data_IF_061370556157
#
_entry.id   IF_061370556157
#
_cell.length_a   1.000
_cell.length_b   1.000
_cell.length_c   1.000
_cell.angle_alpha   90.00
_cell.angle_beta   90.00
_cell.angle_gamma   90.00
#
_symmetry.space_group_name_H-M   'P 1'
#
loop_
_entity.id
_entity.type
_entity.pdbx_description
1 polymer ?
#
# COMPACT_ATOMS: atom_id res chain seq x y z
N UNK A 1 57.62 38.84 -32.81
CA UNK A 1 56.95 39.36 -33.96
C UNK A 1 55.59 38.62 -34.04
N UNK A 2 54.61 38.88 -33.84
CA UNK A 2 53.00 38.58 -33.79
C UNK A 2 52.69 38.97 -35.18
N UNK A 3 51.65 37.33 -35.52
CA UNK A 3 50.12 37.22 -36.14
C UNK A 3 49.57 36.93 -35.81
N UNK A 4 48.22 38.29 -36.07
CA UNK A 4 47.15 38.49 -35.59
C UNK A 4 46.11 37.24 -36.24
N UNK A 5 44.97 37.01 -35.29
CA UNK A 5 43.64 36.50 -35.53
C UNK A 5 42.92 37.15 -36.77
N UNK A 6 42.00 35.61 -36.95
CA UNK A 6 40.86 36.37 -37.70
C UNK A 6 39.56 35.69 -37.73
N UNK A 7 38.71 36.59 -37.44
CA UNK A 7 37.18 36.00 -36.88
C UNK A 7 36.74 35.57 -38.54
N UNK A 8 36.03 34.79 -37.93
CA UNK A 8 35.11 33.89 -39.28
C UNK A 8 33.61 32.86 -38.75
N UNK A 9 32.60 34.28 -38.48
CA UNK A 9 31.66 33.37 -38.13
C UNK A 9 30.72 32.70 -39.59
N UNK A 10 30.52 31.23 -39.39
CA UNK A 10 29.30 31.00 -40.22
C UNK A 10 29.23 28.87 -39.88
N UNK A 11 27.54 28.75 -39.62
CA UNK A 11 27.08 27.14 -39.72
C UNK A 11 27.05 26.63 -38.66
N UNK A 12 25.76 27.05 -37.77
CA UNK A 12 24.78 26.09 -37.12
C UNK A 12 25.43 24.35 -37.34
N UNK A 13 25.54 24.17 -36.06
CA UNK A 13 25.90 22.72 -35.92
C UNK A 13 25.02 22.33 -34.89
N UNK A 14 24.15 21.51 -34.44
CA UNK A 14 23.17 20.48 -33.54
C UNK A 14 23.44 21.28 -32.09
N UNK A 15 21.85 21.98 -31.83
CA UNK A 15 21.84 21.84 -30.47
C UNK A 15 21.14 20.39 -30.26
N UNK A 16 22.18 19.70 -29.49
CA UNK A 16 21.87 18.19 -28.92
C UNK A 16 21.20 18.28 -27.80
N UNK A 17 19.74 18.38 -27.41
CA UNK A 17 18.55 18.55 -26.51
C UNK A 17 19.09 17.35 -25.68
N UNK A 18 19.95 17.36 -24.78
CA UNK A 18 19.97 16.43 -23.76
C UNK A 18 18.68 16.38 -23.24
N UNK A 19 17.69 15.30 -23.65
CA UNK A 19 16.45 14.80 -23.19
C UNK A 19 17.07 14.30 -21.73
N UNK A 20 17.02 14.93 -20.79
CA UNK A 20 17.39 14.15 -19.41
C UNK A 20 16.27 13.37 -19.12
N UNK A 21 16.43 11.80 -19.20
CA UNK A 21 15.37 11.11 -18.84
C UNK A 21 15.76 11.08 -17.42
N UNK A 22 14.14 11.61 -17.33
CA UNK A 22 14.28 11.51 -15.40
C UNK A 22 13.87 10.32 -14.95
N UNK A 23 15.22 9.36 -14.79
CA UNK A 23 14.78 8.10 -14.17
C UNK A 23 13.62 8.15 -12.73
N UNK A 24 12.57 8.56 -12.43
CA UNK A 24 11.01 8.49 -11.67
C UNK A 24 11.13 7.06 -10.91
N UNK A 25 12.84 6.75 -10.07
CA UNK A 25 12.52 6.40 -8.95
C UNK A 25 10.83 5.75 -8.38
N UNK A 26 10.08 4.90 -8.28
CA UNK A 26 9.32 4.77 -7.43
C UNK A 26 9.38 5.23 -6.36
N UNK A 27 8.90 6.02 -5.82
CA UNK A 27 8.83 6.36 -4.44
C UNK A 27 8.22 5.43 -3.58
N UNK A 28 8.94 4.24 -2.91
CA UNK A 28 7.91 3.43 -2.69
C UNK A 28 7.79 3.77 -1.00
N UNK A 29 6.72 4.77 -0.92
CA UNK A 29 6.43 5.16 0.36
C UNK A 29 5.51 3.96 1.52
N UNK A 30 6.73 3.73 2.29
CA UNK A 30 6.37 2.52 3.50
C UNK A 30 5.03 2.84 3.77
N UNK A 31 4.08 2.16 3.76
CA UNK A 31 2.70 2.29 4.21
C UNK A 31 2.87 2.15 5.85
N UNK A 32 2.97 2.94 6.32
CA UNK A 32 2.57 2.62 8.31
C UNK A 32 1.50 2.27 8.72
N UNK A 33 1.11 1.48 9.10
CA UNK A 33 0.07 0.63 9.76
C UNK A 33 0.18 0.79 11.11
N UNK A 34 -1.07 1.54 11.62
CA UNK A 34 -0.95 1.43 13.51
C UNK A 34 -2.98 1.18 13.86
N UNK A 35 -2.67 -0.46 14.24
CA UNK A 35 -4.33 -1.22 13.98
C UNK A 35 -4.54 -1.21 12.63
N UNK A 36 -5.55 -0.77 12.21
CA UNK A 36 -6.24 -1.19 11.32
C UNK A 36 -6.38 0.38 10.39
N UNK A 37 -5.54 1.40 10.55
CA UNK A 37 -5.45 2.64 10.38
C UNK A 37 -4.40 2.37 9.59
N UNK A 38 -4.17 3.19 8.39
CA UNK A 38 -2.79 3.71 7.93
C UNK A 38 -2.66 5.05 8.03
N UNK A 39 -1.49 5.20 8.70
CA UNK A 39 -1.15 6.63 9.08
C UNK A 39 -0.50 7.39 8.00
N UNK A 40 -1.15 8.86 7.71
CA UNK A 40 -0.61 9.76 6.55
C UNK A 40 -0.67 10.98 6.88
N UNK A 41 0.17 11.77 6.75
CA UNK A 41 -0.02 13.25 6.76
C UNK A 41 -1.15 13.71 6.95
N UNK A 42 -2.36 13.76 6.31
CA UNK A 42 -3.64 14.35 7.29
C UNK A 42 -4.66 13.49 8.17
N UNK A 43 -3.38 12.38 8.87
CA UNK A 43 -3.83 11.64 9.80
C UNK A 43 -4.50 10.01 9.45
N UNK A 44 -5.29 9.82 10.12
CA UNK A 44 -5.90 7.97 10.20
C UNK A 44 -6.64 7.97 9.42
N UNK A 45 -6.54 6.93 8.43
CA UNK A 45 -7.51 6.09 6.82
C UNK A 45 -7.56 4.82 7.20
N UNK A 46 -8.93 4.37 7.42
CA UNK A 46 -8.74 2.69 7.26
C UNK A 46 -8.83 2.54 6.10
N UNK A 47 -7.97 1.20 6.13
CA UNK A 47 -7.76 0.84 4.56
C UNK A 47 -7.40 -0.55 5.04
N UNK A 48 -7.82 -1.44 3.56
CA UNK A 48 -8.08 -3.44 3.99
C UNK A 48 -6.66 -3.97 3.86
N UNK A 49 -5.83 -2.68 3.40
CA UNK A 49 -4.57 -3.57 3.75
C UNK A 49 -3.93 -3.46 5.38
N UNK A 50 -4.22 -2.05 5.71
CA UNK A 50 -3.79 -2.13 7.65
C UNK A 50 -4.63 -3.51 8.17
N UNK A 51 -6.18 -2.98 7.58
CA UNK A 51 -6.95 -4.19 8.18
C UNK A 51 -6.92 -5.52 8.55
N UNK A 52 -5.90 -5.95 6.93
CA UNK A 52 -5.93 -7.57 6.69
C UNK A 52 -4.16 -7.49 7.31
N UNK A 53 -3.67 -6.93 7.73
CA UNK A 53 -2.18 -6.61 8.48
C UNK A 53 -2.74 -7.19 10.31
N UNK A 54 -3.65 -6.13 10.52
CA UNK A 54 -4.12 -6.18 11.92
C UNK A 54 -4.71 -7.38 12.21
N UNK A 55 -5.31 -7.96 11.49
CA UNK A 55 -5.87 -9.78 11.91
C UNK A 55 -4.86 -10.47 11.59
N UNK A 56 -4.15 -10.37 10.98
CA UNK A 56 -2.95 -11.59 10.88
C UNK A 56 -2.42 -11.26 12.26
N UNK A 57 -1.69 -10.34 12.69
CA UNK A 57 -1.24 -10.14 14.00
C UNK A 57 -2.19 -10.67 15.00
N UNK A 58 -4.01 -10.57 15.00
CA UNK A 58 -4.57 -10.63 16.24
C UNK A 58 -4.87 -12.49 16.21
N UNK A 59 -4.97 -12.91 14.66
CA UNK A 59 -4.87 -14.11 14.54
C UNK A 59 -3.91 -15.37 15.23
N UNK A 60 -2.67 -14.79 15.16
CA UNK A 60 -1.51 -15.29 15.62
C UNK A 60 -1.55 -14.82 17.04
N UNK A 61 -2.11 -13.87 17.84
CA UNK A 61 -2.41 -13.98 19.14
C UNK A 61 -3.09 -15.19 19.69
N UNK A 62 -4.01 -15.68 18.77
CA UNK A 62 -4.84 -16.53 19.25
C UNK A 62 -4.23 -18.17 18.58
N UNK A 63 -2.95 -18.23 18.03
CA UNK A 63 -2.68 -19.66 17.53
C UNK A 63 -2.74 -19.83 16.33
N UNK A 64 -2.87 -18.67 15.05
CA UNK A 64 -3.47 -18.83 13.97
C UNK A 64 -1.89 -18.61 13.10
N UNK A 65 -1.29 -19.69 13.11
CA UNK A 65 0.22 -18.80 12.23
C UNK A 65 -0.34 -18.55 10.85
N UNK A 66 -0.86 -17.43 10.24
CA UNK A 66 -1.27 -16.81 9.31
C UNK A 66 -0.57 -15.50 8.60
N UNK A 67 -0.20 -14.86 7.98
CA UNK A 67 0.22 -14.18 6.98
C UNK A 67 -0.53 -12.99 6.56
N UNK A 68 -0.52 -11.90 6.92
CA UNK A 68 -1.28 -10.91 6.20
C UNK A 68 -1.73 -10.58 4.56
N UNK A 69 -0.45 -11.42 4.13
CA UNK A 69 -0.26 -11.71 2.58
C UNK A 69 -1.38 -12.65 2.34
N UNK A 70 -1.50 -13.75 2.90
CA UNK A 70 -2.29 -14.42 3.27
C UNK A 70 -3.44 -14.80 3.09
N UNK A 71 -4.14 -13.76 4.26
CA UNK A 71 -5.53 -13.53 4.19
C UNK A 71 -5.91 -12.06 3.26
N UNK A 72 -5.14 -10.88 3.03
CA UNK A 72 -5.51 -10.44 1.62
C UNK A 72 -5.37 -10.99 0.36
N UNK A 73 -4.76 -12.20 0.13
CA UNK A 73 -4.86 -12.98 -1.31
C UNK A 73 -5.79 -14.14 -1.67
N UNK A 74 -6.31 -14.48 -0.06
CA UNK A 74 -7.65 -15.40 -0.10
C UNK A 74 -8.33 -15.02 0.50
N UNK A 75 -9.91 -15.12 0.00
CA UNK A 75 -10.73 -14.16 1.11
C UNK A 75 -11.42 -16.26 2.16
N UNK A 76 -11.11 -17.30 1.67
CA UNK A 76 -11.41 -17.98 2.57
C UNK A 76 -10.05 -18.40 3.67
N UNK A 77 -9.09 -17.73 3.46
CA UNK A 77 -7.91 -17.73 5.15
C UNK A 77 -8.48 -16.83 5.35
N UNK A 78 -9.34 -15.70 4.94
CA UNK A 78 -9.53 -13.73 5.72
C UNK A 78 -10.85 -14.82 6.94
N UNK A 79 -11.59 -15.90 6.27
CA UNK A 79 -12.98 -15.67 6.83
C UNK A 79 -12.63 -16.97 7.84
N UNK A 80 -11.57 -17.67 7.65
CA UNK A 80 -11.16 -18.34 8.78
C UNK A 80 -10.44 -18.11 10.17
N UNK A 81 -9.76 -17.12 9.54
CA UNK A 81 -9.30 -15.92 10.48
C UNK A 81 -10.13 -15.07 11.16
N UNK A 82 -11.26 -14.22 10.26
CA UNK A 82 -12.66 -13.65 11.40
C UNK A 82 -13.34 -14.86 11.69
N UNK A 83 -13.45 -16.25 11.71
CA UNK A 83 -14.00 -16.72 12.67
C UNK A 83 -13.47 -17.45 13.93
N UNK A 84 -12.37 -17.43 13.78
CA UNK A 84 -11.20 -17.32 14.87
C UNK A 84 -11.60 -16.35 15.92
N UNK A 85 -11.31 -15.05 15.45
CA UNK A 85 -10.95 -13.89 15.86
C UNK A 85 -11.63 -12.61 16.18
N UNK A 86 -12.79 -12.67 14.90
CA UNK A 86 -13.67 -12.07 15.46
C UNK A 86 -14.95 -11.26 15.73
N UNK A 87 -14.74 -12.27 17.02
CA UNK A 87 -15.19 -11.19 18.15
C UNK A 87 -14.38 -10.45 19.38
N UNK A 88 -13.11 -10.67 18.85
CA UNK A 88 -12.24 -9.32 19.50
C UNK A 88 -12.54 -8.27 18.95
N UNK A 89 -12.54 -7.43 19.78
CA UNK A 89 -13.23 -5.76 19.79
C UNK A 89 -12.20 -5.18 18.66
N UNK A 90 -11.00 -5.81 18.41
CA UNK A 90 -9.66 -5.01 17.66
C UNK A 90 -10.11 -4.95 16.25
N UNK A 91 -10.52 -6.46 15.94
CA UNK A 91 -10.73 -6.33 14.54
C UNK A 91 -12.76 -6.64 14.08
N UNK A 92 -13.42 -6.16 15.02
CA UNK A 92 -14.95 -6.92 15.20
C UNK A 92 -15.29 -5.73 13.62
N UNK A 93 -14.68 -4.61 13.16
CA UNK A 93 -15.55 -4.37 12.35
C UNK A 93 -14.97 -4.99 10.77
N UNK A 94 -13.69 -5.24 10.79
CA UNK A 94 -13.25 -6.02 9.83
C UNK A 94 -13.56 -7.31 9.79
N UNK A 95 -13.64 -8.22 10.52
CA UNK A 95 -14.56 -9.19 10.55
C UNK A 95 -16.06 -9.65 10.69
N UNK A 96 -16.74 -8.63 10.74
CA UNK A 96 -18.55 -8.12 10.60
C UNK A 96 -19.03 -8.62 9.56
N UNK A 97 -18.41 -8.91 8.43
CA UNK A 97 -18.46 -9.73 7.22
C UNK A 97 -19.10 -11.05 7.31
N UNK A 98 -17.92 -11.55 7.94
CA UNK A 98 -17.50 -13.27 7.79
C UNK A 98 -18.89 -14.07 9.25
N UNK A 99 -18.94 -12.68 10.04
CA UNK A 99 -19.72 -13.69 11.28
C UNK A 99 -21.09 -14.22 11.10
N UNK A 100 -21.86 -14.95 12.06
CA UNK A 100 -22.96 -15.54 11.48
C UNK A 100 -23.80 -14.70 12.21
N UNK A 101 -23.78 -13.97 13.13
CA UNK A 101 -24.49 -12.72 13.39
C UNK A 101 -24.92 -11.71 12.25
N UNK A 102 -24.26 -11.51 11.75
CA UNK A 102 -23.98 -9.92 10.35
C UNK A 102 -24.29 -10.80 9.50
N UNK A 103 -24.62 -11.91 9.07
CA UNK A 103 -24.68 -12.65 7.50
C UNK A 103 -25.92 -12.78 7.33
N UNK A 104 -27.11 -12.35 8.05
CA UNK A 104 -28.23 -12.04 8.14
C UNK A 104 -28.46 -11.05 7.44
N UNK A 105 -27.53 -9.87 7.73
CA UNK A 105 -27.78 -8.67 7.36
C UNK A 105 -27.16 -7.97 5.75
N UNK A 106 -26.73 -9.29 5.06
CA UNK A 106 -26.40 -9.20 3.80
C UNK A 106 -27.18 -9.04 2.46
N UNK A 107 -28.20 -10.34 2.85
CA UNK A 107 -29.38 -10.68 1.99
C UNK A 107 -30.09 -9.14 1.96
N UNK A 108 -30.17 -7.84 2.54
CA UNK A 108 -30.88 -7.29 2.59
C UNK A 108 -30.23 -5.66 2.30
N UNK A 109 -29.00 -5.75 1.58
CA UNK A 109 -28.73 -4.75 0.94
C UNK A 109 -28.46 -4.63 -0.82
#
# INVERSE_FOLDING_TARGET
>A
MKPKTITGIAAIGALAAAVGTSWTQPASAAIRCEGNFQITEYGRINTPYCEDNYLAQVAREYGMSVSASAIRRNPGVKERACRLVGHDNRVRDTCAPYLPENNRRFYFR
#
